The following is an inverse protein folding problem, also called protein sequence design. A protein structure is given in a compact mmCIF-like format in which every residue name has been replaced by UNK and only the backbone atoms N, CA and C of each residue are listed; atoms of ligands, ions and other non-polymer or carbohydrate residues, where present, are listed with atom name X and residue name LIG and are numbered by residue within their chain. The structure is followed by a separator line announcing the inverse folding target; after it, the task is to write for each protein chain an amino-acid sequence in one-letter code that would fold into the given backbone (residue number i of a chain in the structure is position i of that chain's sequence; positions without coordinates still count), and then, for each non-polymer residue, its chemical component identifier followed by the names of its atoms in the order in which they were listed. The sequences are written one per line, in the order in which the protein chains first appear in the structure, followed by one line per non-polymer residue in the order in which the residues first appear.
data_IF_068228590093
#
_entry.id   IF_068228590093
#
_cell.length_a   1.000
_cell.length_b   1.000
_cell.length_c   1.000
_cell.angle_alpha   90.00
_cell.angle_beta   90.00
_cell.angle_gamma   90.00
#
_symmetry.space_group_name_H-M   'P 1'
#
loop_
_entity.id
_entity.type
_entity.pdbx_description
1 polymer ?
#
# COMPACT_ATOMS: atom_id res chain seq x y z
N UNK A 1 -16.09 21.02 8.21
CA UNK A 1 -15.03 19.47 8.36
C UNK A 1 -14.61 19.37 7.67
N UNK A 2 -13.38 18.95 8.38
CA UNK A 2 -12.19 18.15 7.40
C UNK A 2 -12.63 16.92 7.23
N UNK A 3 -12.58 16.65 5.31
CA UNK A 3 -12.92 15.35 4.46
C UNK A 3 -11.99 14.54 4.63
N UNK A 4 -11.02 14.57 4.80
CA UNK A 4 -9.73 13.74 4.46
C UNK A 4 -8.62 13.68 5.83
N UNK A 5 -8.66 12.99 6.60
CA UNK A 5 -7.93 12.93 7.46
C UNK A 5 -6.67 11.54 7.89
N UNK A 6 -5.81 11.73 7.99
CA UNK A 6 -4.34 10.88 8.26
C UNK A 6 -4.66 10.77 9.59
N UNK A 7 -4.49 8.66 9.85
CA UNK A 7 -4.93 7.62 10.60
C UNK A 7 -3.29 7.19 11.31
N UNK A 8 -2.06 8.23 10.50
CA UNK A 8 -1.33 7.01 11.09
C UNK A 8 -0.86 6.71 12.37
N UNK A 9 -0.79 5.78 13.01
CA UNK A 9 -0.57 5.64 14.37
C UNK A 9 1.19 5.10 14.63
N UNK A 10 1.85 4.86 13.39
CA UNK A 10 3.12 4.10 13.41
C UNK A 10 3.88 4.63 12.04
N UNK A 11 5.09 4.62 11.85
CA UNK A 11 5.58 5.01 10.58
C UNK A 11 5.47 3.99 9.06
N UNK A 12 5.22 3.26 9.83
CA UNK A 12 4.83 1.87 8.45
C UNK A 12 3.04 1.33 9.07
N UNK A 13 2.60 1.96 9.27
CA UNK A 13 1.12 1.84 9.77
C UNK A 13 -0.40 3.09 9.49
N UNK A 14 -0.73 3.24 8.30
CA UNK A 14 -1.63 4.24 8.52
C UNK A 14 -3.20 3.74 8.00
N UNK A 15 -4.07 4.38 7.93
CA UNK A 15 -5.33 4.28 7.74
C UNK A 15 -5.77 5.94 7.19
N UNK A 16 -6.16 5.62 6.00
CA UNK A 16 -6.79 7.22 5.50
C UNK A 16 -7.86 7.65 5.24
N UNK A 17 -8.57 8.15 6.55
CA UNK A 17 -10.41 8.44 6.20
C UNK A 17 -10.75 9.37 5.55
N UNK A 18 -11.74 9.24 4.95
CA UNK A 18 -12.65 9.80 4.24
C UNK A 18 -13.86 10.27 5.11
N UNK A 19 -14.30 11.23 4.98
CA UNK A 19 -15.55 11.48 6.10
C UNK A 19 -16.92 12.33 4.62
N UNK A 20 -17.63 11.39 4.11
CA UNK A 20 -18.89 12.15 3.22
C UNK A 20 -19.99 12.44 4.08
N UNK A 21 -20.88 13.15 3.39
CA UNK A 21 -21.56 13.42 4.21
C UNK A 21 -22.81 12.49 4.69
N UNK A 22 -22.96 11.14 4.27
CA UNK A 22 -23.87 10.08 4.78
C UNK A 22 -23.18 9.39 5.16
N UNK A 23 -21.80 8.63 4.65
CA UNK A 23 -21.04 7.82 4.79
C UNK A 23 -19.60 7.55 4.84
N UNK A 24 -18.66 7.03 5.55
CA UNK A 24 -17.44 7.09 6.35
C UNK A 24 -16.58 6.06 5.54
N UNK A 25 -15.08 5.94 5.47
CA UNK A 25 -14.73 5.19 4.55
C UNK A 25 -12.90 5.29 4.92
N UNK A 26 -12.44 4.32 5.18
CA UNK A 26 -10.72 4.20 5.82
C UNK A 26 -10.25 3.41 4.21
N UNK A 27 -9.01 4.09 3.53
CA UNK A 27 -8.30 3.32 2.77
C UNK A 27 -7.31 3.05 3.19
N UNK A 28 -6.85 1.44 3.44
CA UNK A 28 -6.22 0.34 4.56
C UNK A 28 -6.58 0.54 5.72
N UNK A 29 -6.43 -0.21 6.74
CA UNK A 29 -6.75 -0.48 8.00
C UNK A 29 -5.54 -0.62 9.40
N UNK A 30 -4.26 -0.45 8.37
CA UNK A 30 -2.73 -0.62 9.09
C UNK A 30 -2.65 -2.29 9.71
N UNK A 31 -1.48 -2.30 10.32
CA UNK A 31 -0.87 -3.28 11.00
C UNK A 31 -1.59 -3.68 12.32
N UNK A 32 -2.21 -5.17 12.09
CA UNK A 32 -2.23 -5.56 13.60
C UNK A 32 -2.39 -5.04 15.15
N UNK A 33 -1.41 -4.69 15.15
CA UNK A 33 -0.88 -4.47 16.64
C UNK A 33 -0.73 -3.14 16.84
N UNK A 34 -1.44 -1.94 15.49
CA UNK A 34 -1.29 -0.37 15.80
C UNK A 34 -3.56 -0.47 15.62
N UNK A 35 -3.73 -1.63 15.62
CA UNK A 35 -5.08 -1.61 15.55
C UNK A 35 -6.21 -0.90 16.44
N UNK A 36 -5.70 -0.92 17.69
CA UNK A 36 -6.49 -0.16 18.97
C UNK A 36 -6.17 1.04 18.74
N UNK A 37 -5.21 1.60 18.74
CA UNK A 37 -4.57 3.21 18.38
C UNK A 37 -4.89 3.74 17.08
N UNK A 38 -5.58 2.98 16.06
CA UNK A 38 -6.12 3.26 14.39
C UNK A 38 -7.60 3.62 14.51
N UNK A 39 -8.14 2.51 15.75
CA UNK A 39 -9.64 2.70 15.57
C UNK A 39 -10.44 3.90 16.67
N UNK A 40 -9.18 4.41 17.96
CA UNK A 40 -9.31 5.07 18.51
C UNK A 40 -9.16 6.76 17.47
N UNK A 41 -8.45 6.95 16.93
CA UNK A 41 -8.29 8.00 16.34
C UNK A 41 -9.66 7.94 15.00
N UNK A 42 -10.24 6.85 14.33
CA UNK A 42 -10.99 7.05 13.28
C UNK A 42 -12.42 7.55 14.07
N UNK A 43 -12.70 6.95 15.90
CA UNK A 43 -13.32 7.03 16.40
C UNK A 43 -13.60 8.49 16.86
N UNK A 44 -12.72 8.85 16.97
CA UNK A 44 -12.59 10.74 17.41
C UNK A 44 -12.87 11.45 16.41
N UNK A 45 -12.44 11.54 14.93
CA UNK A 45 -12.66 11.74 13.54
C UNK A 45 -14.19 11.67 13.00
N UNK A 46 -14.78 11.02 13.30
CA UNK A 46 -16.16 10.03 13.16
C UNK A 46 -17.00 10.63 14.32
N UNK A 47 -16.51 11.00 15.44
CA UNK A 47 -17.85 11.98 16.28
C UNK A 47 -18.88 10.83 16.77
N UNK A 48 -19.09 9.73 16.84
CA UNK A 48 -20.31 8.83 17.13
C UNK A 48 -20.56 8.71 15.79
N UNK A 49 -20.35 8.85 14.18
CA UNK A 49 -21.17 8.38 13.11
C UNK A 49 -20.25 7.02 13.31
N UNK A 50 -21.04 5.83 12.38
CA UNK A 50 -20.25 4.54 12.06
C UNK A 50 -19.01 4.73 10.95
N UNK A 51 -18.25 3.59 10.83
CA UNK A 51 -17.52 3.27 9.59
C UNK A 51 -17.90 2.75 9.09
N UNK A 52 -17.90 2.94 7.56
CA UNK A 52 -18.93 2.04 6.49
C UNK A 52 -18.53 1.28 5.92
N UNK A 53 -16.59 1.99 5.29
CA UNK A 53 -16.09 1.04 4.28
C UNK A 53 -14.54 1.02 4.69
N UNK A 54 -13.94 -0.45 4.54
CA UNK A 54 -12.94 -0.32 4.07
C UNK A 54 -12.27 -0.06 2.88
N UNK A 55 -11.32 0.69 2.27
CA UNK A 55 -11.39 0.62 0.57
C UNK A 55 -9.89 0.02 1.00
N UNK A 56 -9.59 -1.27 0.68
CA UNK A 56 -8.32 -1.86 0.42
C UNK A 56 -7.71 -1.77 -0.82
N UNK A 57 -6.13 -0.96 -0.37
CA UNK A 57 -5.45 -0.79 -2.05
C UNK A 57 -4.86 -2.04 -2.23
N UNK A 58 -4.22 -2.65 -1.03
CA UNK A 58 -3.56 -4.12 -1.66
C UNK A 58 -3.52 -5.12 -0.53
N UNK A 59 -3.38 -6.38 -0.23
CA UNK A 59 -3.71 -7.57 1.02
C UNK A 59 -2.24 -7.79 1.44
N UNK A 60 -1.31 -6.70 1.43
CA UNK A 60 -0.02 -6.72 2.20
C UNK A 60 -0.70 -6.46 3.81
N UNK A 61 0.41 -6.96 4.53
CA UNK A 61 -0.17 -7.38 6.43
C UNK A 61 -0.48 -6.01 6.94
N UNK A 62 0.86 -4.58 6.73
CA UNK A 62 0.66 -3.59 6.98
C UNK A 62 -0.53 -2.78 6.28
N UNK A 63 -1.02 -3.52 5.50
CA UNK A 63 -2.62 -2.75 4.87
C UNK A 63 -3.97 -3.19 5.12
N UNK A 64 -3.94 -4.35 5.14
CA UNK A 64 -5.01 -5.45 5.91
C UNK A 64 -5.07 -5.99 6.98
N UNK A 65 -4.04 -5.80 7.69
CA UNK A 65 -4.00 -6.80 9.41
C UNK A 65 -4.39 -6.07 10.51
N UNK A 66 -5.16 -5.08 10.19
CA UNK A 66 -6.07 -4.94 11.55
C UNK A 66 -7.46 -4.85 10.85
N UNK A 67 -7.91 -5.41 9.80
CA UNK A 67 -9.15 -5.69 9.33
C UNK A 67 -10.17 -6.72 10.77
N UNK A 68 -9.66 -7.79 10.55
CA UNK A 68 -10.68 -8.43 12.07
C UNK A 68 -10.88 -7.25 13.34
N UNK A 69 -9.90 -6.56 13.69
CA UNK A 69 -10.63 -5.78 15.19
C UNK A 69 -11.28 -4.31 14.49
N UNK A 70 -10.98 -4.13 13.17
CA UNK A 70 -12.25 -3.05 12.42
C UNK A 70 -13.49 -3.48 12.18
N UNK A 71 -13.36 -4.89 12.10
CA UNK A 71 -15.07 -6.12 12.04
C UNK A 71 -15.55 -6.03 13.59
N UNK A 72 -14.66 -6.16 14.77
CA UNK A 72 -14.86 -6.02 15.77
C UNK A 72 -15.88 -5.08 16.06
N UNK A 73 -15.16 -4.00 16.21
CA UNK A 73 -15.29 -2.32 16.11
C UNK A 73 -16.79 -2.01 15.66
N UNK A 74 -16.59 -2.20 14.18
CA UNK A 74 -17.77 -2.17 13.26
C UNK A 74 -18.52 -3.32 12.30
N UNK A 75 -19.33 -4.16 13.29
CA UNK A 75 -19.64 -5.17 12.95
C UNK A 75 -20.41 -5.10 11.02
N UNK A 76 -20.95 -3.79 10.88
CA UNK A 76 -21.87 -4.09 10.00
C UNK A 76 -20.99 -3.09 8.32
N UNK A 77 -19.21 -2.80 8.63
CA UNK A 77 -18.45 -2.62 8.46
C UNK A 77 -17.82 -3.48 6.84
N UNK A 78 -17.87 -2.55 5.43
CA UNK A 78 -18.38 -3.46 4.27
C UNK A 78 -16.56 -3.13 3.87
N UNK A 79 -15.56 -4.47 3.63
CA UNK A 79 -14.44 -4.24 2.70
C UNK A 79 -14.42 -4.50 1.29
N UNK A 80 -14.09 -3.12 0.48
CA UNK A 80 -14.06 -3.20 -0.54
C UNK A 80 -12.51 -3.22 -1.43
N UNK A 81 -12.26 -4.25 -2.19
CA UNK A 81 -11.28 -4.38 -2.94
C UNK A 81 -11.10 -5.23 -4.32
N UNK A 82 -10.10 -5.14 -5.00
CA UNK A 82 -10.03 -5.94 -6.05
C UNK A 82 -10.55 -7.24 -6.05
N UNK A 83 -10.58 -8.01 -7.62
CA UNK A 83 -11.26 -9.27 -7.45
C UNK A 83 -10.11 -10.12 -7.11
N UNK A 84 -8.56 -9.73 -7.53
CA UNK A 84 -7.49 -10.57 -6.89
C UNK A 84 -7.49 -10.40 -5.54
N UNK A 85 -7.34 -9.45 -4.87
CA UNK A 85 -7.23 -8.94 -3.68
C UNK A 85 -8.30 -10.20 -2.61
N UNK A 86 -9.79 -9.85 -3.32
CA UNK A 86 -11.17 -11.15 -2.63
C UNK A 86 -10.69 -12.43 -2.62
N UNK A 87 -9.75 -12.52 -3.63
CA UNK A 87 -9.44 -14.05 -4.09
C UNK A 87 -8.15 -14.65 -3.29
N UNK A 88 -6.97 -13.71 -3.00
CA UNK A 88 -5.94 -13.69 -1.56
C UNK A 88 -6.64 -14.01 -0.69
N UNK A 89 -7.74 -13.04 0.25
CA UNK A 89 -8.14 -13.11 1.15
C UNK A 89 -8.84 -13.94 1.81
N UNK A 90 -9.38 -14.95 0.66
CA UNK A 90 -10.67 -16.08 0.98
C UNK A 90 -9.42 -17.76 1.20
N UNK A 91 -7.86 -17.35 0.79
CA UNK A 91 -7.08 -18.29 1.19
C UNK A 91 -6.26 -18.64 2.30
N UNK A 92 -5.95 -19.95 2.78
CA UNK A 92 -5.49 -20.01 4.42
C UNK A 92 -4.29 -19.78 4.04
N UNK A 93 -3.35 -19.84 3.27
CA UNK A 93 -2.09 -19.44 3.33
C UNK A 93 -1.16 -18.17 2.90
N UNK A 94 -2.04 -17.34 2.23
CA UNK A 94 -2.01 -15.87 2.50
C UNK A 94 -2.49 -15.04 3.98
N UNK A 95 -3.38 -15.31 4.43
CA UNK A 95 -4.19 -15.01 6.00
C UNK A 95 -3.50 -15.38 6.66
N UNK A 96 -2.39 -17.16 6.73
CA UNK A 96 -1.61 -17.09 7.89
C UNK A 96 -0.28 -16.32 7.91
N UNK A 97 0.24 -15.94 6.38
CA UNK A 97 1.58 -15.10 6.25
C UNK A 97 1.19 -13.99 6.69
N UNK A 98 -0.28 -13.35 6.32
CA UNK A 98 -0.27 -11.83 7.10
C UNK A 98 -0.35 -12.16 8.49
N UNK A 99 -1.07 -12.92 9.57
CA UNK A 99 -0.46 -13.17 10.44
C UNK A 99 0.48 -13.32 10.88
N UNK A 100 1.57 -13.69 10.43
CA UNK A 100 2.76 -14.23 11.01
C UNK A 100 3.91 -12.63 10.60
N UNK A 101 3.19 -12.19 9.96
CA UNK A 101 4.09 -10.98 9.07
C UNK A 101 3.88 -9.83 10.71
N UNK A 102 2.42 -10.11 11.17
CA UNK A 102 1.71 -9.17 11.49
C UNK A 102 2.31 -9.53 13.09
N UNK A 103 2.82 -10.63 13.36
CA UNK A 103 3.61 -11.03 14.67
C UNK A 103 4.82 -10.44 14.89
N UNK A 104 5.58 -10.76 13.69
CA UNK A 104 7.19 -10.50 13.30
C UNK A 104 6.57 -8.78 13.29
N UNK A 105 6.04 -7.85 12.80
CA UNK A 105 6.21 -6.54 12.77
C UNK A 105 5.91 -6.30 14.39
N UNK A 106 4.81 -6.92 15.24
CA UNK A 106 5.06 -6.19 16.31
C UNK A 106 5.60 -6.63 17.21
N UNK A 107 6.77 -7.74 17.03
CA UNK A 107 7.86 -7.66 17.95
C UNK A 107 9.30 -6.76 17.38
N UNK A 108 9.04 -6.68 15.83
CA UNK A 108 10.37 -5.50 15.45
C UNK A 108 9.97 -4.33 15.88
N UNK A 109 9.10 -3.94 16.12
CA UNK A 109 8.56 -2.26 16.80
C UNK A 109 8.28 -2.15 17.73
N UNK A 110 8.89 -3.41 18.66
CA UNK A 110 8.72 -3.28 20.28
C UNK A 110 7.57 -3.19 20.59
N UNK A 111 6.38 -3.78 20.28
CA UNK A 111 4.44 -3.78 20.62
C UNK A 111 4.87 -5.16 21.49
N UNK A 112 4.17 -5.14 22.60
CA UNK A 112 3.51 -6.64 23.04
C UNK A 112 2.27 -6.99 23.16
N UNK A 113 1.71 -6.07 21.78
CA UNK A 113 0.63 -6.60 21.63
C UNK A 113 0.30 -8.00 20.81
N UNK A 114 -0.35 -9.15 21.72
CA UNK A 114 -1.12 -10.07 21.30
C UNK A 114 -1.88 -9.94 19.81
N UNK A 115 -1.33 -10.82 18.60
CA UNK A 115 -1.82 -10.44 17.92
C UNK A 115 -3.00 -11.66 18.18
N UNK A 116 -4.05 -11.49 18.01
CA UNK A 116 -5.26 -12.19 18.20
C UNK A 116 -6.60 -12.25 18.11
N UNK A 117 -6.52 -12.54 16.28
CA UNK A 117 -8.28 -12.73 15.27
C UNK A 117 -8.66 -13.63 14.86
N UNK A 118 -9.68 -13.68 14.30
CA UNK A 118 -10.27 -15.08 13.88
C UNK A 118 -9.85 -14.16 12.29
N UNK A 119 -9.31 -15.60 11.37
CA UNK A 119 -8.90 -15.72 10.14
C UNK A 119 -10.20 -15.65 9.40
N UNK A 120 -11.02 -15.95 10.06
CA UNK A 120 -12.65 -15.60 9.23
C UNK A 120 -12.80 -14.27 8.80
N UNK A 121 -12.84 -13.18 9.43
CA UNK A 121 -12.84 -11.95 9.25
C UNK A 121 -12.70 -11.68 7.78
N UNK A 122 -11.44 -12.45 7.48
CA UNK A 122 -10.42 -11.76 6.37
C UNK A 122 -11.46 -12.43 5.05
N UNK A 123 -12.16 -11.56 4.35
CA UNK A 123 -13.12 -11.53 3.40
C UNK A 123 -13.45 -9.95 2.91
N UNK A 124 -13.89 -10.20 1.96
CA UNK A 124 -14.25 -8.70 0.67
C UNK A 124 -15.46 -9.07 0.69
N UNK A 125 -16.73 -7.87 1.28
CA UNK A 125 -17.61 -7.86 0.90
C UNK A 125 -18.25 -6.83 -0.67
N UNK A 126 -17.36 -5.99 -0.95
CA UNK A 126 -17.37 -5.41 -2.09
C UNK A 126 -16.72 -5.43 -3.16
N UNK A 127 -16.50 -6.56 -4.55
CA UNK A 127 -15.28 -6.06 -5.94
C UNK A 127 -15.50 -4.98 -6.33
N UNK A 128 -14.12 -3.80 -6.18
CA UNK A 128 -14.39 -3.25 -7.32
C UNK A 128 -13.53 -3.11 -8.40
N UNK A 129 -13.54 -2.04 -9.85
CA UNK A 129 -12.73 -2.65 -10.69
C UNK A 129 -12.49 -1.11 -11.23
N UNK A 130 -11.85 -0.94 -12.50
CA UNK A 130 -11.04 -0.02 -12.80
C UNK A 130 -11.91 1.12 -13.09
N UNK A 131 -12.50 2.20 -12.47
CA UNK A 131 -13.44 3.31 -12.74
C UNK A 131 -14.86 3.36 -11.56
N UNK A 132 -15.11 1.97 -11.00
CA UNK A 132 -16.14 1.73 -9.97
C UNK A 132 -15.58 2.69 -9.14
N UNK A 133 -16.83 3.09 -8.50
CA UNK A 133 -16.63 4.23 -7.02
C UNK A 133 -17.73 3.38 -5.99
N UNK A 134 -17.42 4.38 -4.91
CA UNK A 134 -17.99 3.87 -3.71
C UNK A 134 -18.38 5.22 -3.12
N UNK A 135 -19.73 5.34 -3.33
CA UNK A 135 -20.21 6.36 -3.04
C UNK A 135 -20.53 6.81 -1.37
N UNK A 136 -20.28 8.13 -0.55
CA UNK A 136 -19.75 8.90 0.81
C UNK A 136 -20.83 9.71 1.12
N UNK A 137 -21.36 10.00 -0.17
CA UNK A 137 -22.52 11.58 0.05
C UNK A 137 -21.40 12.82 0.03
N UNK A 138 -21.27 13.18 -1.76
CA UNK A 138 -20.86 14.70 -1.55
C UNK A 138 -19.43 14.54 -1.36
N UNK A 139 -18.59 12.99 -1.33
CA UNK A 139 -17.70 12.45 -2.02
C UNK A 139 -17.85 10.94 -2.91
N UNK A 140 -17.27 10.66 -3.44
CA UNK A 140 -16.78 9.29 -4.03
C UNK A 140 -15.35 9.24 -3.94
N UNK A 141 -15.27 7.67 -3.71
CA UNK A 141 -13.71 7.34 -4.01
C UNK A 141 -13.90 6.44 -5.20
N UNK A 142 -13.53 6.37 -6.13
CA UNK A 142 -13.19 6.19 -7.65
C UNK A 142 -11.77 5.50 -7.81
N UNK A 143 -11.84 4.10 -7.89
CA UNK A 143 -10.89 2.79 -8.55
C UNK A 143 -10.21 3.48 -9.11
N UNK A 144 -8.67 3.31 -9.13
CA UNK A 144 -8.15 2.99 -9.92
C UNK A 144 -7.12 1.61 -9.97
N UNK A 145 -6.91 0.80 -11.20
CA UNK A 145 -6.48 -0.56 -11.09
C UNK A 145 -4.92 -0.17 -11.44
N UNK A 146 -3.98 -0.50 -10.05
CA UNK A 146 -2.73 0.08 -10.19
C UNK A 146 -1.66 -1.59 -10.11
N UNK A 147 -1.65 -2.16 -10.87
CA UNK A 147 -0.85 -3.26 -10.77
C UNK A 147 0.97 -3.15 -10.78
N UNK A 148 1.39 -4.06 -9.96
CA UNK A 148 3.10 -3.82 -10.42
C UNK A 148 3.56 -3.74 -8.88
N UNK A 149 3.22 -3.19 -7.70
CA UNK A 149 3.62 -3.82 -6.48
C UNK A 149 3.02 -5.13 -5.95
N UNK A 150 1.65 -5.12 -5.50
CA UNK A 150 1.39 -6.58 -5.98
C UNK A 150 0.10 -6.07 -7.08
N UNK A 151 -0.49 -7.76 -7.65
CA UNK A 151 -1.49 -8.17 -8.82
C UNK A 151 -2.43 -7.45 -8.18
N UNK A 152 -3.33 -7.22 -6.96
CA UNK A 152 -4.26 -6.72 -6.49
C UNK A 152 -4.31 -5.43 -6.35
N UNK A 153 -3.27 -4.82 -6.90
CA UNK A 153 -3.17 -2.84 -6.32
C UNK A 153 -4.05 -2.11 -6.56
N UNK A 154 -4.38 -1.13 -5.75
CA UNK A 154 -5.54 -0.23 -6.23
C UNK A 154 -5.28 1.31 -5.82
N UNK A 155 -5.42 2.31 -6.25
CA UNK A 155 -5.25 3.46 -6.06
C UNK A 155 -6.89 4.41 -5.95
N UNK A 156 -6.85 5.05 -5.17
CA UNK A 156 -8.64 5.45 -5.27
C UNK A 156 -8.87 7.14 -5.34
N UNK A 157 -9.19 7.79 -6.63
CA UNK A 157 -9.38 9.05 -6.96
C UNK A 157 -10.73 9.93 -6.10
N UNK A 158 -10.88 10.97 -5.58
CA UNK A 158 -11.25 11.64 -4.56
C UNK A 158 -11.38 12.41 -5.62
N UNK A 159 -12.61 12.71 -6.70
CA UNK A 159 -12.47 13.87 -7.49
C UNK A 159 -12.56 15.50 -6.44
N UNK A 160 -13.74 15.11 -5.57
CA UNK A 160 -14.36 15.97 -5.08
C UNK A 160 -12.87 17.38 -3.87
N UNK A 161 -11.99 16.45 -3.81
CA UNK A 161 -10.84 16.45 -3.38
C UNK A 161 -9.78 16.72 -3.90
N UNK A 162 -9.88 16.37 -5.11
CA UNK A 162 -8.80 16.62 -6.35
C UNK A 162 -7.22 15.91 -6.09
N UNK A 163 -8.25 14.96 -5.41
CA UNK A 163 -6.93 13.89 -4.56
C UNK A 163 -6.95 12.78 -5.08
N UNK A 164 -5.25 12.27 -5.17
CA UNK A 164 -5.51 10.55 -5.44
C UNK A 164 -4.78 9.96 -3.69
N UNK A 165 -4.94 8.91 -4.12
CA UNK A 165 -4.73 8.07 -2.81
C UNK A 165 -3.71 7.00 -3.20
N UNK A 166 -2.80 7.24 -3.06
CA UNK A 166 -1.80 5.75 -4.18
C UNK A 166 -1.63 4.88 -3.06
N UNK A 167 -1.15 3.62 -3.98
CA UNK A 167 -0.65 2.42 -3.17
C UNK A 167 1.07 2.52 -3.28
N UNK A 168 1.72 1.58 -3.20
CA UNK A 168 3.50 1.59 -3.51
C UNK A 168 3.55 1.38 -4.78
N UNK A 169 2.90 0.82 -5.74
CA UNK A 169 2.85 0.62 -7.12
C UNK A 169 4.42 1.72 -7.76
N UNK A 170 4.10 3.53 -7.40
CA UNK A 170 5.02 4.56 -8.16
C UNK A 170 6.37 4.24 -7.32
N UNK A 171 6.52 3.35 -6.41
CA UNK A 171 7.55 3.45 -5.16
C UNK A 171 7.29 4.47 -3.99
N UNK A 172 8.40 4.07 -2.95
CA UNK A 172 7.96 4.46 -1.81
C UNK A 172 9.52 5.47 -1.46
N UNK A 173 8.62 7.04 -1.29
CA UNK A 173 9.21 7.98 -0.89
C UNK A 173 9.27 7.85 0.59
N UNK A 174 10.93 8.69 0.87
CA UNK A 174 11.28 8.44 2.05
C UNK A 174 11.29 9.90 2.57
N UNK A 175 11.02 10.35 3.96
CA UNK A 175 11.48 11.86 4.55
C UNK A 175 11.93 12.42 3.88
N UNK A 176 13.50 12.08 3.86
CA UNK A 176 14.95 12.96 3.24
C UNK A 176 14.71 13.19 1.54
N UNK A 177 13.35 12.84 1.11
CA UNK A 177 13.16 13.14 -0.19
C UNK A 177 13.61 12.00 -1.60
N UNK A 178 14.60 10.75 -0.87
CA UNK A 178 14.65 9.93 -1.24
C UNK A 178 13.84 9.14 -1.94
N UNK A 179 13.20 8.12 -3.04
CA UNK A 179 12.74 7.42 -3.51
C UNK A 179 13.47 5.74 -3.80
N UNK A 180 12.39 5.67 -3.32
CA UNK A 180 12.78 3.21 -3.51
C UNK A 180 12.05 2.83 -4.61
N UNK A 181 12.73 1.93 -5.28
CA UNK A 181 11.72 1.20 -6.42
C UNK A 181 10.40 0.21 -5.61
N UNK A 182 9.64 -0.34 -6.23
CA UNK A 182 9.06 -1.39 -5.11
C UNK A 182 8.00 -1.87 -5.60
N UNK A 183 7.98 -2.57 -6.93
CA UNK A 183 7.60 -3.49 -8.10
C UNK A 183 7.94 -4.84 -7.42
N UNK A 184 6.73 -5.52 -7.17
CA UNK A 184 7.11 -7.07 -6.87
C UNK A 184 6.89 -8.01 -7.52
N UNK A 185 5.64 -7.43 -8.56
CA UNK A 185 4.87 -8.41 -9.74
C UNK A 185 5.29 -8.09 -11.21
N UNK A 186 5.32 -6.93 -11.42
CA UNK A 186 5.81 -6.35 -12.90
C UNK A 186 6.23 -4.96 -13.15
N UNK A 187 7.12 -5.17 -13.61
CA UNK A 187 7.90 -3.79 -14.07
C UNK A 187 7.25 -2.64 -15.33
N UNK A 188 6.60 -3.49 -16.14
CA UNK A 188 5.78 -2.75 -17.45
C UNK A 188 4.56 -2.84 -16.77
N UNK A 189 3.79 -3.25 -15.74
CA UNK A 189 2.62 -3.30 -15.22
C UNK A 189 3.14 -1.68 -14.51
N UNK A 190 3.88 -1.64 -13.80
CA UNK A 190 4.55 -0.59 -12.41
C UNK A 190 4.51 0.87 -13.68
N UNK A 191 4.99 0.61 -14.48
CA UNK A 191 5.25 1.99 -15.50
C UNK A 191 3.99 2.54 -15.79
N UNK A 192 2.97 1.14 -16.97
CA UNK A 192 1.89 2.13 -17.03
C UNK A 192 0.80 1.97 -15.81
N UNK A 193 1.02 2.10 -14.61
CA UNK A 193 0.49 2.13 -13.73
C UNK A 193 0.44 3.69 -13.24
N UNK A 194 2.02 4.02 -13.61
CA UNK A 194 2.70 5.46 -13.06
C UNK A 194 1.70 6.75 -13.97
N UNK A 195 1.85 5.56 -15.31
CA UNK A 195 1.14 6.60 -16.83
C UNK A 195 -0.57 6.83 -16.22
N UNK A 196 -1.37 5.77 -15.40
CA UNK A 196 -2.68 5.85 -15.40
C UNK A 196 -2.94 7.35 -14.18
N UNK A 197 -2.09 6.96 -13.13
CA UNK A 197 -1.92 7.96 -12.04
C UNK A 197 -1.89 9.38 -12.37
N UNK A 198 -0.62 9.62 -13.03
CA UNK A 198 -0.28 10.84 -13.71
C UNK A 198 -0.99 11.69 -14.66
N UNK A 199 -2.10 10.85 -15.37
CA UNK A 199 -3.56 11.35 -16.12
C UNK A 199 -4.57 11.52 -15.14
N UNK A 200 -5.03 10.63 -13.84
CA UNK A 200 -5.76 11.06 -13.18
C UNK A 200 -6.06 12.63 -12.79
N UNK A 201 -7.09 13.25 -12.85
CA UNK A 201 -7.34 14.58 -12.70
C UNK A 201 -7.02 14.57 -10.94
N UNK A 202 -5.99 15.07 -10.73
CA UNK A 202 -5.96 15.15 -9.00
C UNK A 202 -4.68 16.52 -8.55
N UNK A 203 -4.61 17.35 -7.46
CA UNK A 203 -3.77 18.20 -7.22
C UNK A 203 -2.96 17.60 -6.25
N UNK A 204 -3.48 16.75 -5.25
CA UNK A 204 -3.26 16.45 -4.22
C UNK A 204 -2.76 14.91 -4.30
N UNK A 205 -1.43 14.70 -3.38
CA UNK A 205 -1.30 13.14 -3.45
C UNK A 205 -1.37 12.40 -2.03
N UNK A 206 -1.93 11.57 -1.75
CA UNK A 206 -1.67 10.67 -0.60
C UNK A 206 -0.57 9.43 -0.41
N UNK A 207 0.33 9.55 0.14
CA UNK A 207 1.01 8.24 -0.51
C UNK A 207 0.92 7.13 0.95
N UNK A 208 0.95 6.15 0.67
CA UNK A 208 1.14 4.87 1.83
C UNK A 208 2.13 5.41 3.29
N UNK A 209 2.13 5.41 4.16
CA UNK A 209 2.80 5.40 5.49
C UNK A 209 3.41 6.86 5.53
N UNK A 210 2.88 7.91 4.68
CA UNK A 210 3.20 9.60 4.83
C UNK A 210 2.16 9.93 4.76
N UNK A 211 0.91 9.77 4.57
CA UNK A 211 -0.15 10.49 4.41
C UNK A 211 0.22 11.92 3.06
N UNK A 212 -0.85 12.95 3.21
CA UNK A 212 -0.83 13.93 2.15
C UNK A 212 0.75 14.54 1.94
N UNK A 213 1.36 14.73 0.80
CA UNK A 213 2.47 15.05 0.62
C UNK A 213 2.63 16.60 0.56
N UNK A 214 2.46 17.45 1.32
CA UNK A 214 3.11 18.98 1.23
C UNK A 214 4.11 19.50 0.11
N UNK A 215 3.87 20.21 -0.87
CA UNK A 215 4.92 20.68 -1.40
C UNK A 215 5.63 19.90 -2.56
N UNK A 216 5.25 19.16 -2.74
CA UNK A 216 5.46 18.01 -3.64
C UNK A 216 4.31 18.23 -5.14
N UNK A 217 4.43 18.83 -6.28
CA UNK A 217 3.61 18.97 -7.35
C UNK A 217 3.59 17.30 -7.78
N UNK A 218 2.30 17.09 -8.19
CA UNK A 218 2.26 15.38 -8.75
C UNK A 218 3.00 14.69 -10.14
N UNK A 219 3.36 16.01 -10.87
CA UNK A 219 4.19 15.84 -12.34
C UNK A 219 5.38 15.60 -11.76
N UNK A 220 5.79 16.19 -10.52
CA UNK A 220 7.68 15.86 -10.47
C UNK A 220 7.51 14.76 -9.69
N UNK A 221 6.68 13.95 -8.33
CA UNK A 221 6.60 12.97 -7.77
C UNK A 221 6.50 11.94 -9.15
N UNK A 222 5.66 11.89 -10.16
CA UNK A 222 5.33 10.26 -11.23
C UNK A 222 6.97 11.12 -12.05
N UNK A 223 7.58 12.00 -12.34
CA UNK A 223 8.53 11.83 -13.04
C UNK A 223 9.52 11.00 -11.96
N UNK A 224 9.98 11.41 -11.43
CA UNK A 224 10.73 10.67 -10.27
C UNK A 224 10.55 9.46 -10.04
N UNK A 225 9.30 9.45 -10.22
CA UNK A 225 8.60 7.11 -9.93
C UNK A 225 8.98 6.67 -11.09
N UNK A 226 8.94 6.96 -12.19
CA UNK A 226 9.46 6.72 -13.76
C UNK A 226 10.58 6.45 -13.60
N UNK A 227 11.24 7.78 -13.12
CA UNK A 227 12.96 7.52 -13.67
C UNK A 227 13.48 6.72 -12.45
N UNK A 228 13.55 6.52 -11.10
CA UNK A 228 14.03 5.37 -10.27
C UNK A 228 13.72 4.00 -10.48
N UNK A 229 12.11 3.37 -10.89
CA UNK A 229 11.71 2.23 -11.43
C UNK A 229 12.58 1.95 -12.75
N UNK A 230 12.64 2.85 -13.62
CA UNK A 230 13.59 2.91 -14.89
C UNK A 230 14.87 2.39 -14.31
N UNK A 231 15.61 3.23 -14.18
CA UNK A 231 17.19 3.28 -13.62
C UNK A 231 17.19 1.73 -12.62
N UNK A 232 16.57 0.94 -11.95
CA UNK A 232 16.02 0.46 -11.17
C UNK A 232 16.19 -0.91 -12.20
N UNK A 233 15.23 -1.32 -12.79
CA UNK A 233 15.09 -1.90 -14.20
C UNK A 233 16.31 -2.39 -14.86
N UNK A 234 17.23 -1.33 -15.35
CA UNK A 234 18.55 -1.34 -16.02
C UNK A 234 19.19 -1.57 -15.27
N UNK A 235 19.36 -1.57 -14.67
CA UNK A 235 20.80 -1.84 -13.02
C UNK A 235 20.63 -3.31 -13.02
N UNK A 236 19.61 -3.43 -12.59
CA UNK A 236 19.05 -5.30 -12.47
C UNK A 236 19.20 -6.01 -13.87
N UNK A 237 18.94 -5.44 -15.15
CA UNK A 237 18.28 -6.49 -15.95
C UNK A 237 20.27 -6.69 -16.83
N UNK A 238 20.69 -5.27 -16.46
CA UNK A 238 22.20 -5.09 -16.78
C UNK A 238 23.11 -5.88 -16.18
N UNK A 239 22.96 -6.61 -14.86
CA UNK A 239 23.46 -7.15 -14.22
C UNK A 239 23.59 -9.12 -15.05
N UNK A 240 21.99 -9.12 -14.88
CA UNK A 240 22.15 -9.92 -15.46
C UNK A 240 22.50 -10.89 -16.95
N UNK A 241 22.39 -9.40 -17.69
CA UNK A 241 23.43 -9.51 -18.96
C UNK A 241 24.79 -9.66 -18.96
N UNK A 242 25.13 -9.42 -17.90
CA UNK A 242 27.02 -9.70 -18.19
C UNK A 242 27.16 -10.81 -17.13
N UNK A 243 26.39 -11.63 -16.60
CA UNK A 243 26.55 -12.85 -16.37
C UNK A 243 26.19 -13.18 -14.97
N UNK A 244 26.03 -12.11 -14.23
CA UNK A 244 26.67 -12.05 -12.54
C UNK A 244 24.78 -12.65 -12.08
N UNK A 245 25.53 -13.87 -10.82
CA UNK A 245 24.38 -14.68 -10.14
C UNK A 245 23.19 -13.67 -9.26
N UNK A 246 21.99 -14.46 -9.16
CA UNK A 246 21.02 -13.63 -8.36
C UNK A 246 21.64 -13.09 -6.93
N UNK A 247 22.12 -13.80 -6.32
CA UNK A 247 22.98 -13.63 -5.02
C UNK A 247 23.94 -12.33 -4.83
N UNK A 248 24.79 -12.11 -6.30
CA UNK A 248 25.35 -11.12 -6.10
C UNK A 248 24.81 -9.79 -6.48
N UNK A 249 23.55 -10.23 -7.69
CA UNK A 249 22.51 -8.77 -7.75
C UNK A 249 21.75 -8.75 -6.20
N UNK A 250 21.73 -9.39 -5.82
CA UNK A 250 20.72 -8.96 -4.17
C UNK A 250 21.95 -7.93 -3.52
N UNK A 251 23.09 -8.66 -3.50
CA UNK A 251 24.18 -7.84 -2.31
C UNK A 251 24.29 -6.21 -3.48
N UNK A 252 24.80 -6.36 -4.40
CA UNK A 252 24.96 -4.91 -5.49
C UNK A 252 23.31 -3.79 -4.91
N UNK A 253 22.37 -5.14 -5.05
CA UNK A 253 21.04 -3.87 -5.05
C UNK A 253 20.73 -3.46 -3.39
N UNK A 254 21.23 -4.56 -2.82
CA UNK A 254 21.33 -3.96 -1.09
C UNK A 254 22.15 -3.09 -1.00
N UNK A 255 23.32 -2.99 -1.41
CA UNK A 255 24.93 -1.95 -1.39
C UNK A 255 24.30 -0.41 -2.10
N UNK A 256 23.35 -0.46 -2.64
CA UNK A 256 23.05 -0.01 -3.75
C UNK A 256 21.99 1.27 -3.27
N UNK A 257 21.23 0.54 -2.32
CA UNK A 257 19.37 0.87 -2.31
C UNK A 257 19.20 0.91 -0.67
N UNK A 258 20.00 -0.16 0.36
CA UNK A 258 19.90 -0.12 1.54
C UNK A 258 20.62 0.83 2.37
N UNK A 259 20.21 1.66 2.72
CA UNK A 259 20.90 2.92 3.90
C UNK A 259 20.16 3.38 5.00
N UNK A 260 20.83 3.87 5.89
CA UNK A 260 20.80 4.16 7.42
C UNK A 260 18.87 4.56 7.47
N UNK A 261 18.59 5.22 6.70
CA UNK A 261 17.32 6.25 6.67
C UNK A 261 16.05 4.94 6.11
N UNK A 262 16.74 4.09 4.99
CA UNK A 262 15.72 3.20 4.84
C UNK A 262 15.61 1.93 6.09
N UNK A 263 16.70 1.95 6.89
CA UNK A 263 16.71 0.98 8.04
C UNK A 263 16.17 1.29 8.88
N UNK A 264 15.54 2.91 9.46
CA UNK A 264 14.57 2.84 10.45
C UNK A 264 13.06 2.62 9.79
N UNK A 265 12.89 2.57 8.78
CA UNK A 265 11.62 2.25 8.47
C UNK A 265 11.48 0.70 8.22
N UNK A 266 12.41 0.32 7.79
CA UNK A 266 12.08 -1.45 7.04
C UNK A 266 13.29 -1.87 7.84
N UNK A 267 13.39 -3.14 8.48
CA UNK A 267 14.69 -4.10 8.46
C UNK A 267 15.18 -4.78 7.53
N UNK A 268 16.21 -5.17 7.26
CA UNK A 268 17.75 -5.42 6.31
C UNK A 268 16.72 -6.97 5.74
N UNK A 269 16.38 -7.56 6.51
CA UNK A 269 15.69 -9.29 6.14
C UNK A 269 14.24 -8.80 5.55
N UNK A 270 13.72 -7.74 5.56
CA UNK A 270 12.61 -7.29 5.02
C UNK A 270 12.78 -6.55 3.54
N UNK A 271 14.08 -6.17 3.62
CA UNK A 271 14.50 -5.33 2.27
C UNK A 271 14.32 -6.46 1.33
N UNK A 272 15.87 -7.39 1.51
CA UNK A 272 16.25 -8.15 0.67
C UNK A 272 15.01 -9.59 0.43
N UNK A 273 13.95 -9.50 1.51
CA UNK A 273 12.94 -10.12 0.79
C UNK A 273 12.32 -9.45 -0.37
N UNK A 274 12.01 -8.29 -0.31
CA UNK A 274 11.68 -7.22 -1.28
C UNK A 274 12.69 -6.97 -2.37
N UNK A 275 13.84 -7.19 -2.35
CA UNK A 275 14.67 -7.16 -3.35
C UNK A 275 15.08 -8.36 -4.08
N UNK A 276 14.83 -9.66 -3.13
CA UNK A 276 14.32 -11.07 -4.33
C UNK A 276 13.44 -10.90 -5.38
N UNK A 277 11.99 -10.32 -4.59
CA UNK A 277 10.79 -10.40 -5.22
C UNK A 277 11.43 -9.32 -6.91
N UNK A 278 11.43 -8.00 -6.27
CA UNK A 278 12.14 -7.47 -7.60
C UNK A 278 13.21 -8.12 -9.12
N UNK A 279 14.02 -8.70 -8.26
CA UNK A 279 15.46 -9.06 -9.31
C UNK A 279 14.87 -10.62 -9.81
N UNK A 280 13.71 -11.11 -9.30
CA UNK A 280 13.30 -12.07 -9.68
C UNK A 280 11.89 -11.73 -10.49
N UNK A 281 11.47 -10.80 -10.23
CA UNK A 281 10.73 -9.87 -11.46
C UNK A 281 10.93 -9.66 -12.38
N UNK A 282 12.68 -9.05 -12.47
CA UNK A 282 13.26 -8.76 -13.72
C UNK A 282 13.75 -9.48 -14.37
N UNK A 283 13.92 -11.12 -13.75
CA UNK A 283 14.30 -12.05 -14.38
C UNK A 283 13.59 -12.54 -15.45
N UNK A 284 12.15 -12.41 -14.78
CA UNK A 284 11.10 -12.92 -15.59
C UNK A 284 10.93 -12.20 -16.78
N UNK A 285 10.88 -10.54 -16.79
CA UNK A 285 10.83 -9.79 -18.09
C UNK A 285 11.72 -9.68 -18.94
N UNK A 286 12.91 -10.08 -18.73
CA UNK A 286 14.14 -10.25 -19.55
C UNK A 286 14.43 -11.12 -19.93
N UNK A 287 13.66 -12.46 -19.87
CA UNK A 287 13.92 -13.70 -20.32
C UNK A 287 13.14 -13.88 -21.42
N UNK A 288 11.87 -12.93 -21.48
CA UNK A 288 10.54 -12.91 -22.35
C UNK A 288 10.69 -11.81 -23.21
N UNK A 289 11.52 -10.95 -23.32
CA UNK A 289 11.81 -9.71 -24.02
C UNK A 289 13.41 -9.52 -24.60
#
# INVERSE_FOLDING_TARGET
MQRHISCITHNSSEGRLLIGDERAAIVDCGMAFCAGATIDRVKNALNGRPLDYILLTHTHYDHVGALAYFREEWPDIRLATSEIGAAVLQKDTPRRVIRELSVTAAALYGSDAAIAYNDDAFFADIIVKEGDSVELGGLAAVTVETPGHTRDSLCFLVPELELLMLNETPGVLMPDGSMYPCYLTGYKDTLQSIGKCKNAKHKVISLPHRGIIDGIEPVSFYEKALEINTVCFEFVSGMFKNGYGEDDIIKAYTDKYYNAVLGTFQPIEAFEANAKAIISCIARETAHG
#
